data_IF_100801807577
#
_entry.id   IF_100801807577
#
_cell.length_a   1.000
_cell.length_b   1.000
_cell.length_c   1.000
_cell.angle_alpha   90.00
_cell.angle_beta   90.00
_cell.angle_gamma   90.00
#
_symmetry.space_group_name_H-M   'P 1'
#
loop_
_entity.id
_entity.type
_entity.pdbx_description
1 polymer ?
#
# COMPACT_ATOMS: atom_id res chain seq x y z
N UNK A 1 13.87 16.52 -11.54
CA UNK A 1 13.95 15.32 -11.68
C UNK A 1 13.18 14.20 -11.80
N UNK A 2 12.58 14.04 -12.94
CA UNK A 2 12.04 13.18 -13.77
C UNK A 2 12.62 11.74 -13.59
N UNK A 3 12.49 10.87 -13.19
CA UNK A 3 12.78 10.02 -13.17
C UNK A 3 12.05 8.83 -13.94
N UNK A 4 12.54 9.21 -15.18
CA UNK A 4 12.00 8.24 -16.25
C UNK A 4 12.30 6.71 -16.17
N UNK A 5 11.26 5.94 -14.90
CA UNK A 5 11.80 4.63 -15.09
C UNK A 5 11.44 3.56 -16.27
N UNK A 6 11.10 4.03 -17.67
CA UNK A 6 10.92 3.15 -18.65
C UNK A 6 9.80 2.51 -18.69
N UNK A 7 8.79 3.04 -17.66
CA UNK A 7 7.42 1.83 -17.36
C UNK A 7 6.43 2.36 -18.83
N UNK A 8 6.26 1.61 -18.97
CA UNK A 8 5.23 1.80 -20.48
C UNK A 8 3.35 1.35 -20.00
N UNK A 9 3.12 1.39 -18.82
CA UNK A 9 1.64 1.45 -18.78
C UNK A 9 0.92 2.66 -18.56
N UNK A 10 -0.61 2.50 -18.12
CA UNK A 10 -1.09 3.85 -18.22
C UNK A 10 -1.47 4.25 -17.02
N UNK A 11 -1.20 3.35 -15.81
CA UNK A 11 -1.68 3.84 -14.66
C UNK A 11 -0.71 3.66 -13.92
N UNK A 12 -0.04 3.95 -12.78
CA UNK A 12 0.53 4.30 -11.81
C UNK A 12 0.39 3.65 -10.59
N UNK A 13 0.78 2.19 -10.15
CA UNK A 13 0.36 2.04 -8.55
C UNK A 13 1.85 1.94 -7.58
N UNK A 14 1.62 2.60 -6.50
CA UNK A 14 2.60 2.12 -5.52
C UNK A 14 2.59 1.25 -4.48
N UNK A 15 3.15 0.57 -4.58
CA UNK A 15 3.50 -0.29 -3.38
C UNK A 15 4.47 -0.19 -2.19
N UNK A 16 4.15 0.39 -1.05
CA UNK A 16 4.99 0.48 0.14
C UNK A 16 5.50 -0.45 1.07
N UNK A 17 6.38 -0.04 1.41
CA UNK A 17 6.64 -0.94 2.91
C UNK A 17 6.21 -2.24 3.30
N UNK A 18 7.10 -3.32 3.29
CA UNK A 18 6.44 -4.49 3.34
C UNK A 18 6.52 -5.10 1.75
N UNK A 19 6.91 -4.79 0.79
CA UNK A 19 6.78 -5.40 -0.20
C UNK A 19 7.33 -7.05 -0.24
N UNK A 20 8.30 -6.80 0.70
CA UNK A 20 8.86 -8.10 1.34
C UNK A 20 9.89 -8.90 0.08
N UNK A 21 9.57 -10.21 -0.60
CA UNK A 21 10.36 -10.31 -1.69
C UNK A 21 10.00 -9.54 -2.97
N UNK A 22 9.27 -8.90 -2.80
CA UNK A 22 8.64 -8.32 -4.33
C UNK A 22 7.46 -9.59 -4.87
N UNK A 23 7.11 -10.21 -4.47
CA UNK A 23 6.09 -11.15 -4.67
C UNK A 23 4.86 -10.45 -5.19
N UNK A 24 4.23 -9.54 -4.56
CA UNK A 24 2.96 -9.08 -4.64
C UNK A 24 3.26 -7.82 -6.68
N UNK A 25 4.31 -7.18 -5.76
CA UNK A 25 4.13 -6.15 -7.30
C UNK A 25 4.88 -7.02 -8.44
N UNK A 26 5.62 -8.06 -8.53
CA UNK A 26 5.73 -9.04 -9.62
C UNK A 26 4.35 -9.76 -10.13
N UNK A 27 3.56 -9.83 -9.14
CA UNK A 27 2.27 -10.82 -9.53
C UNK A 27 1.44 -9.70 -9.64
N UNK A 28 1.12 -8.84 -9.66
CA UNK A 28 -0.12 -7.65 -10.26
C UNK A 28 0.77 -7.33 -11.64
N UNK A 29 2.00 -7.10 -11.93
CA UNK A 29 2.51 -6.76 -12.97
C UNK A 29 1.88 -7.55 -13.94
N UNK A 30 2.14 -9.38 -13.71
CA UNK A 30 1.66 -9.95 -14.82
C UNK A 30 0.35 -10.16 -15.26
N UNK A 31 -0.48 -9.78 -14.03
CA UNK A 31 -2.02 -9.94 -13.86
C UNK A 31 -2.53 -8.86 -14.79
N UNK A 32 -1.68 -7.54 -14.72
CA UNK A 32 -2.08 -6.45 -15.47
C UNK A 32 -0.97 -5.80 -16.43
N UNK A 33 -0.62 -6.12 -17.28
CA UNK A 33 0.15 -5.51 -18.29
C UNK A 33 0.57 -4.09 -18.83
N UNK A 34 -0.99 -3.64 -18.42
CA UNK A 34 -1.13 -2.00 -19.03
C UNK A 34 -1.03 -1.33 -17.88
N UNK A 35 -0.59 -1.65 -16.80
CA UNK A 35 -0.58 -0.96 -15.35
C UNK A 35 1.28 -0.96 -14.98
N UNK A 36 1.57 -0.17 -14.29
CA UNK A 36 3.07 0.17 -13.92
C UNK A 36 2.83 -0.33 -12.07
N UNK A 37 3.73 -0.80 -12.17
CA UNK A 37 3.92 -1.30 -10.43
C UNK A 37 5.27 -1.25 -9.72
N UNK A 38 5.41 0.30 -9.12
CA UNK A 38 6.67 0.05 -8.27
C UNK A 38 6.44 -0.25 -6.80
N UNK A 39 7.28 -1.12 -6.44
CA UNK A 39 7.44 -1.53 -5.05
C UNK A 39 8.36 -0.88 -4.57
N UNK A 40 8.09 -0.05 -3.12
CA UNK A 40 9.33 1.25 -2.41
C UNK A 40 9.52 0.22 -1.28
N UNK A 41 10.68 0.08 -0.94
CA UNK A 41 11.14 -0.28 0.32
C UNK A 41 12.27 0.55 0.74
N UNK A 42 13.16 0.66 2.31
CA UNK A 42 14.32 1.21 2.29
C UNK A 42 15.16 -0.06 2.34
N UNK A 43 14.85 -1.19 2.75
CA UNK A 43 15.76 -2.58 2.80
C UNK A 43 16.09 -2.95 1.34
N UNK A 44 17.23 -2.42 0.29
CA UNK A 44 16.58 -3.54 -1.01
C UNK A 44 17.10 -4.32 -0.93
N UNK A 45 18.00 -5.42 0.17
CA UNK A 45 18.47 -6.77 0.15
C UNK A 45 16.69 -7.55 -0.11
N UNK A 46 15.58 -7.12 0.60
CA UNK A 46 14.26 -7.80 0.40
C UNK A 46 13.65 -7.56 -1.01
N UNK A 47 13.82 -6.86 -1.90
CA UNK A 47 13.41 -6.42 -3.21
C UNK A 47 13.87 -7.06 -4.09
N UNK A 48 15.03 -7.53 -3.74
CA UNK A 48 16.42 -8.18 -4.91
C UNK A 48 15.99 -9.46 -5.28
N UNK A 49 15.18 -9.98 -4.99
CA UNK A 49 14.24 -11.40 -5.55
C UNK A 49 13.32 -10.94 -6.25
N UNK A 50 12.11 -9.96 -6.05
CA UNK A 50 11.23 -9.65 -7.12
C UNK A 50 12.21 -8.92 -8.62
N UNK A 51 12.81 -8.31 -7.93
CA UNK A 51 13.81 -7.03 -8.81
C UNK A 51 14.30 -8.12 -9.92
N UNK A 52 15.58 -9.30 -9.21
CA UNK A 52 15.69 -10.23 -10.26
C UNK A 52 15.33 -10.90 -11.19
N UNK A 53 13.43 -11.38 -10.40
CA UNK A 53 12.64 -12.12 -11.24
C UNK A 53 11.54 -11.42 -12.43
N UNK A 54 11.14 -10.12 -11.66
CA UNK A 54 10.79 -9.34 -13.28
C UNK A 54 11.63 -8.95 -14.03
N UNK A 55 13.27 -8.59 -13.74
CA UNK A 55 13.97 -8.59 -15.10
C UNK A 55 14.51 -10.20 -16.08
N UNK A 56 14.29 -11.19 -15.37
CA UNK A 56 14.30 -12.11 -15.75
C UNK A 56 13.24 -13.00 -16.67
N UNK A 57 11.88 -12.27 -16.44
CA UNK A 57 10.56 -12.51 -17.15
C UNK A 57 10.56 -11.30 -18.11
N UNK A 58 11.53 -10.41 -18.18
CA UNK A 58 11.70 -8.97 -18.84
C UNK A 58 10.12 -8.36 -19.02
N UNK A 59 9.81 -7.83 -17.91
CA UNK A 59 8.77 -7.02 -17.77
C UNK A 59 8.65 -5.62 -17.38
N UNK A 60 8.03 -4.87 -17.93
CA UNK A 60 8.26 -3.58 -18.26
C UNK A 60 7.76 -2.96 -17.68
N UNK A 61 6.75 -3.01 -17.05
CA UNK A 61 5.43 -2.43 -15.98
C UNK A 61 6.03 -2.86 -15.21
N UNK A 62 6.85 -2.93 -14.09
CA UNK A 62 8.01 -3.77 -12.76
C UNK A 62 8.89 -2.92 -12.32
N UNK A 63 8.69 -1.87 -11.60
CA UNK A 63 10.16 -1.59 -11.08
C UNK A 63 10.33 -1.62 -9.50
N UNK A 64 11.49 -0.85 -9.05
CA UNK A 64 11.94 -1.11 -7.78
C UNK A 64 12.41 -0.19 -7.11
N UNK A 65 11.72 1.06 -5.91
CA UNK A 65 11.93 2.25 -5.85
C UNK A 65 12.86 2.23 -4.30
N UNK A 66 14.24 1.99 -3.90
CA UNK A 66 15.14 1.57 -2.57
C UNK A 66 14.91 3.14 -2.08
N UNK A 67 14.30 3.75 -1.49
CA UNK A 67 13.81 5.00 -0.55
C UNK A 67 13.37 4.83 0.59
N UNK A 68 13.52 6.35 1.69
CA UNK A 68 12.79 6.17 2.75
C UNK A 68 11.14 6.81 2.31
N UNK A 69 10.09 6.47 2.76
CA UNK A 69 8.82 6.19 2.51
C UNK A 69 8.63 7.92 2.83
N UNK A 70 9.05 8.68 4.01
CA UNK A 70 9.35 9.70 4.48
C UNK A 70 9.27 10.95 3.02
N UNK A 71 9.78 10.96 2.13
CA UNK A 71 10.53 11.39 0.91
C UNK A 71 9.80 10.85 -0.26
N UNK A 72 8.57 10.01 -0.33
CA UNK A 72 8.30 9.66 -1.33
C UNK A 72 7.73 10.33 -2.59
N UNK A 73 6.83 11.65 -2.11
CA UNK A 73 6.53 12.82 -2.60
C UNK A 73 7.86 13.43 -3.86
N UNK A 74 8.79 12.83 -3.37
CA UNK A 74 9.79 13.90 -4.36
C UNK A 74 10.10 12.89 -5.48
N UNK A 75 9.58 11.64 -5.80
CA UNK A 75 10.08 10.58 -7.06
C UNK A 75 8.80 10.81 -7.86
N UNK A 76 7.56 11.20 -8.10
CA UNK A 76 6.35 11.74 -8.29
C UNK A 76 5.50 12.86 -8.40
N UNK A 77 5.28 12.85 -9.73
CA UNK A 77 4.55 14.13 -10.34
C UNK A 77 3.49 14.21 -9.67
N UNK A 78 2.73 15.57 -9.40
CA UNK A 78 1.34 15.61 -8.90
C UNK A 78 0.35 14.71 -10.01
N UNK A 79 -0.43 14.06 -9.46
CA UNK A 79 -1.70 13.05 -10.17
C UNK A 79 -0.76 12.01 -10.82
N UNK A 80 0.36 11.58 -10.64
CA UNK A 80 0.98 10.85 -11.46
C UNK A 80 0.62 9.00 -10.94
N UNK A 81 -0.12 9.00 -9.66
CA UNK A 81 0.11 7.58 -8.71
C UNK A 81 -1.30 7.52 -8.73
N UNK A 82 -2.17 6.46 -9.03
CA UNK A 82 -3.65 6.09 -9.16
C UNK A 82 -4.20 5.30 -7.72
N UNK A 83 -2.89 4.53 -7.62
CA UNK A 83 -3.64 3.41 -6.40
C UNK A 83 -2.24 3.29 -5.20
N UNK A 84 -2.52 3.40 -4.27
CA UNK A 84 -1.32 3.07 -2.77
C UNK A 84 -1.67 1.86 -2.33
N UNK A 85 -0.93 0.92 -2.16
CA UNK A 85 -0.85 -0.78 -1.55
C UNK A 85 -0.48 -0.69 -0.26
N UNK A 86 -0.66 -0.54 0.79
CA UNK A 86 -0.40 -0.64 2.42
C UNK A 86 -0.19 -2.01 2.49
N UNK A 87 0.60 -2.90 2.67
CA UNK A 87 0.75 -4.06 2.96
C UNK A 87 1.25 -4.61 3.90
N UNK A 88 0.85 -5.31 5.30
CA UNK A 88 2.09 -5.43 6.43
C UNK A 88 3.02 -4.55 6.76
N UNK A 89 2.53 -3.57 6.91
CA UNK A 89 3.27 -2.34 7.49
C UNK A 89 3.34 -2.53 9.09
N UNK A 90 4.49 -2.11 9.03
CA UNK A 90 4.82 -1.82 10.59
C UNK A 90 3.40 -0.87 11.13
N UNK A 91 2.92 -1.19 12.19
CA UNK A 91 2.02 -0.76 12.85
C UNK A 91 2.40 0.89 14.25
N UNK A 92 3.28 1.10 14.10
CA UNK A 92 4.24 2.04 14.54
C UNK A 92 3.01 2.79 15.88
N UNK A 93 2.87 1.48 16.82
CA UNK A 93 2.17 2.07 17.91
C UNK A 93 2.20 3.22 18.91
N UNK A 94 3.74 3.70 18.70
CA UNK A 94 4.10 4.77 19.92
C UNK A 94 4.14 6.00 18.98
N UNK A 95 3.98 5.71 17.88
CA UNK A 95 4.38 7.08 16.89
C UNK A 95 2.92 7.09 15.56
N UNK A 96 2.86 7.94 15.98
CA UNK A 96 1.23 8.17 15.02
C UNK A 96 1.82 8.46 13.62
N UNK A 97 2.50 9.69 13.78
CA UNK A 97 3.45 10.20 12.52
C UNK A 97 4.23 9.40 11.67
N UNK A 98 4.45 7.88 12.15
CA UNK A 98 5.19 6.98 11.25
C UNK A 98 4.22 6.07 10.77
N UNK A 99 3.06 6.19 11.02
CA UNK A 99 1.99 5.03 10.31
C UNK A 99 1.69 5.19 8.74
N UNK A 100 1.57 4.78 8.31
CA UNK A 100 1.28 4.65 7.08
C UNK A 100 -0.05 5.45 6.27
N UNK A 101 -0.80 4.92 7.17
CA UNK A 101 -2.69 5.53 7.49
C UNK A 101 -2.33 6.88 8.12
N UNK A 102 -1.59 6.96 8.77
CA UNK A 102 -1.82 8.95 9.55
C UNK A 102 -1.82 9.82 8.59
N UNK A 103 -2.74 11.05 8.98
CA UNK A 103 -3.05 12.05 8.33
C UNK A 103 -1.75 12.92 7.84
N UNK A 104 -0.29 12.26 8.59
CA UNK A 104 0.60 12.86 8.33
C UNK A 104 1.19 12.45 6.97
N UNK A 105 0.98 11.01 6.09
CA UNK A 105 0.91 10.34 5.45
C UNK A 105 -0.08 10.79 4.00
N UNK A 106 -0.94 11.04 4.89
CA UNK A 106 -2.17 11.15 3.79
C UNK A 106 -1.87 12.42 3.18
N UNK A 107 -1.31 13.53 3.68
CA UNK A 107 -0.85 15.00 3.35
C UNK A 107 0.21 14.58 2.28
N UNK A 108 1.15 13.50 2.48
CA UNK A 108 2.12 13.34 1.42
C UNK A 108 1.54 12.71 0.19
N UNK A 109 1.18 11.82 0.48
CA UNK A 109 0.35 11.10 -0.54
C UNK A 109 -0.40 12.00 -1.31
N UNK A 110 -1.76 12.70 -1.18
CA UNK A 110 -1.99 14.17 -1.81
C UNK A 110 -1.09 14.39 -2.90
N UNK A 111 -0.03 14.81 -2.56
CA UNK A 111 0.92 15.16 -3.53
C UNK A 111 0.96 14.85 -4.84
N UNK A 112 0.68 13.55 -4.93
CA UNK A 112 1.32 12.60 -5.97
C UNK A 112 0.28 11.78 -6.49
N UNK A 113 -1.10 11.27 -5.83
CA UNK A 113 -2.01 10.79 -5.89
C UNK A 113 -3.00 11.62 -6.87
N UNK A 114 -3.78 10.60 -8.06
CA UNK A 114 -4.83 11.33 -8.57
C UNK A 114 -5.82 12.13 -7.99
N UNK A 115 -6.79 12.73 -7.82
CA UNK A 115 -7.79 13.01 -7.11
C UNK A 115 -8.60 12.00 -7.57
N UNK A 116 -9.03 11.42 -6.15
CA UNK A 116 -9.80 10.30 -5.49
C UNK A 116 -9.20 9.06 -5.95
N UNK A 117 -8.13 9.18 -5.52
CA UNK A 117 -6.98 8.08 -6.08
C UNK A 117 -7.32 7.08 -4.96
N UNK A 118 -7.08 5.78 -4.80
CA UNK A 118 -7.15 4.60 -3.87
C UNK A 118 -6.56 4.11 -3.11
N UNK A 119 -6.55 4.45 -1.64
CA UNK A 119 -6.08 3.54 -0.81
C UNK A 119 -6.37 2.45 -0.29
N UNK A 120 -5.31 1.26 -0.39
CA UNK A 120 -5.40 0.06 -0.12
C UNK A 120 -4.61 -0.51 0.96
N UNK A 121 -5.41 -1.11 2.68
CA UNK A 121 -4.44 -1.76 3.71
C UNK A 121 -4.78 -2.74 4.04
N UNK A 122 -3.56 -3.84 3.53
CA UNK A 122 -3.96 -5.05 3.72
C UNK A 122 -2.99 -5.18 5.18
N UNK A 123 -3.65 -6.04 6.15
CA UNK A 123 -2.72 -6.27 7.33
C UNK A 123 -3.34 -6.93 8.38
N UNK A 124 -2.23 -7.91 9.09
CA UNK A 124 -2.70 -8.84 10.27
C UNK A 124 -3.27 -7.56 11.60
N UNK A 125 -2.53 -6.33 11.98
CA UNK A 125 -2.47 -6.02 13.47
C UNK A 125 -3.83 -5.42 13.21
N UNK A 126 -4.77 -5.91 14.48
CA UNK A 126 -6.13 -5.24 14.99
C UNK A 126 -5.26 -3.73 15.08
N UNK A 127 -4.42 -3.24 15.45
CA UNK A 127 -4.54 -1.87 16.26
C UNK A 127 -4.27 -1.11 14.59
N UNK A 128 -3.46 -1.73 13.33
CA UNK A 128 -3.39 -0.82 12.90
C UNK A 128 -4.79 -0.52 11.73
N UNK A 129 -5.38 -1.61 11.86
CA UNK A 129 -6.55 -1.72 10.91
C UNK A 129 -7.78 -0.87 11.97
N UNK A 130 -7.88 -0.67 13.24
CA UNK A 130 -8.41 -0.42 13.86
C UNK A 130 -8.33 1.51 13.80
N UNK A 131 -7.13 1.75 14.17
CA UNK A 131 -6.73 3.17 13.86
C UNK A 131 -6.92 3.84 12.09
N UNK A 132 -6.61 3.07 11.37
CA UNK A 132 -6.98 3.44 9.90
C UNK A 132 -8.47 3.69 9.77
N UNK A 133 -9.54 2.95 10.39
CA UNK A 133 -10.76 2.64 10.69
C UNK A 133 -11.14 4.06 11.20
N UNK A 134 -10.69 4.46 12.20
CA UNK A 134 -10.84 5.80 12.73
C UNK A 134 -10.06 7.24 12.28
N UNK A 135 -9.21 7.34 12.00
CA UNK A 135 -8.71 8.19 10.74
C UNK A 135 -9.86 7.97 9.81
N UNK A 136 -10.17 7.09 9.04
CA UNK A 136 -10.88 7.52 7.88
C UNK A 136 -12.56 8.42 8.61
N UNK A 137 -13.27 7.60 9.27
CA UNK A 137 -14.41 8.27 9.88
C UNK A 137 -14.37 9.49 10.88
N UNK A 138 -12.78 10.05 11.51
CA UNK A 138 -12.62 11.35 11.91
C UNK A 138 -12.37 12.33 10.16
N UNK A 139 -12.25 11.93 9.49
CA UNK A 139 -12.06 12.51 8.21
C UNK A 139 -13.10 12.26 6.62
N UNK A 140 -14.74 11.52 7.29
CA UNK A 140 -15.22 11.07 6.44
C UNK A 140 -14.78 10.66 5.02
N UNK A 141 -13.70 10.13 4.90
CA UNK A 141 -12.76 9.80 3.97
C UNK A 141 -14.32 8.34 2.93
N UNK A 142 -14.44 8.52 1.69
CA UNK A 142 -15.17 7.72 1.05
C UNK A 142 -14.81 6.08 1.42
N UNK A 143 -15.07 5.04 2.01
CA UNK A 143 -14.65 3.74 2.20
C UNK A 143 -15.73 2.97 0.96
N UNK A 144 -14.73 1.99 -0.34
CA UNK A 144 -15.26 1.39 -0.98
C UNK A 144 -15.55 -0.25 -0.71
N UNK A 145 -14.83 -0.34 0.31
CA UNK A 145 -14.38 -1.83 1.07
C UNK A 145 -13.87 -1.77 2.56
N UNK A 146 -14.66 -2.74 3.46
CA UNK A 146 -13.94 -2.72 4.90
C UNK A 146 -14.25 -4.38 5.45
N UNK A 147 -13.20 -4.93 5.48
CA UNK A 147 -13.81 -6.66 6.30
C UNK A 147 -12.34 -6.75 7.79
N UNK A 148 -12.79 -7.93 8.05
CA UNK A 148 -12.13 -8.19 9.57
C UNK A 148 -11.19 -9.41 9.01
N UNK A 149 -11.90 -9.96 8.26
CA UNK A 149 -11.94 -11.64 7.76
C UNK A 149 -11.61 -11.30 6.24
N UNK A 150 -10.29 -11.20 5.84
CA UNK A 150 -10.05 -11.20 4.19
C UNK A 150 -11.22 -12.30 3.36
N UNK A 151 -10.51 -13.69 3.87
CA UNK A 151 -10.31 -14.74 2.94
C UNK A 151 -11.54 -15.37 3.18
N UNK A 152 -12.52 -14.80 3.95
CA UNK A 152 -13.60 -15.75 4.28
C UNK A 152 -14.71 -14.82 3.89
N UNK A 153 -14.63 -13.45 3.28
CA UNK A 153 -14.96 -12.68 2.61
C UNK A 153 -15.45 -12.62 1.00
N UNK A 154 -16.65 -12.40 0.89
CA UNK A 154 -16.96 -12.67 -0.80
C UNK A 154 -16.66 -12.19 -1.77
N UNK A 155 -14.93 -11.06 -1.68
CA UNK A 155 -14.29 -10.41 -2.08
C UNK A 155 -12.63 -10.66 -2.49
N UNK A 156 -12.76 -11.68 -2.53
CA UNK A 156 -11.15 -12.32 -2.45
C UNK A 156 -11.33 -12.55 -4.37
N UNK A 157 -11.00 -11.66 -5.07
CA UNK A 157 -10.44 -11.33 -6.09
C UNK A 157 -8.97 -12.36 -6.46
N UNK A 158 -8.96 -11.91 -7.71
CA UNK A 158 -7.48 -12.85 -8.09
C UNK A 158 -6.51 -11.85 -7.68
N UNK A 159 -6.78 -10.27 -7.47
CA UNK A 159 -5.90 -9.61 -7.07
C UNK A 159 -5.50 -9.57 -5.55
N UNK A 160 -6.43 -10.13 -4.69
CA UNK A 160 -6.12 -10.38 -3.55
C UNK A 160 -6.02 -11.76 -2.77
N UNK A 161 -6.24 -12.16 -3.73
CA UNK A 161 -5.40 -13.77 -3.55
C UNK A 161 -4.22 -14.25 -3.52
N UNK A 162 -3.50 -12.89 -4.29
CA UNK A 162 -1.83 -12.97 -4.29
C UNK A 162 -1.36 -12.60 -2.90
N UNK A 163 -0.66 -13.98 -2.23
CA UNK A 163 0.06 -13.89 -1.04
C UNK A 163 1.22 -13.96 -0.99
N UNK A 164 1.92 -12.98 -0.29
CA UNK A 164 2.95 -13.06 0.07
C UNK A 164 3.51 -14.32 1.07
N UNK A 165 4.05 -14.28 1.01
CA UNK A 165 5.27 -15.70 2.32
C UNK A 165 5.14 -15.42 3.23
N UNK A 166 4.92 -14.11 3.64
CA UNK A 166 4.74 -13.50 5.24
C UNK A 166 3.31 -14.06 5.81
N UNK A 167 2.79 -13.48 4.47
CA UNK A 167 0.93 -13.75 4.78
C UNK A 167 0.73 -15.28 4.83
N UNK A 168 0.85 -16.27 3.99
CA UNK A 168 1.16 -17.34 4.27
C UNK A 168 1.53 -17.87 5.77
N UNK A 169 2.66 -17.30 6.49
CA UNK A 169 2.69 -18.00 7.51
C UNK A 169 1.80 -17.21 8.91
N UNK A 170 1.40 -16.11 8.52
CA UNK A 170 0.18 -15.57 9.31
C UNK A 170 -0.74 -16.35 9.50
N UNK A 171 -1.66 -16.85 7.72
CA UNK A 171 -2.86 -17.80 7.86
C UNK A 171 -2.79 -19.07 8.28
N UNK A 172 -1.21 -19.64 8.34
CA UNK A 172 -1.37 -21.05 8.84
C UNK A 172 -1.17 -20.93 9.96
N UNK A 173 -0.95 -19.70 11.08
CA UNK A 173 -1.24 -19.29 12.53
C UNK A 173 -2.39 -19.26 12.97
N UNK A 174 -3.66 -19.11 11.90
CA UNK A 174 -4.62 -19.03 12.59
C UNK A 174 -5.32 -17.37 12.44
N UNK A 175 -4.59 -16.49 12.09
CA UNK A 175 -4.81 -14.92 11.94
C UNK A 175 -5.35 -14.34 10.93
N UNK A 176 -6.24 -13.80 11.03
CA UNK A 176 -7.48 -12.99 10.21
C UNK A 176 -6.80 -11.75 9.50
N UNK A 177 -6.23 -11.99 7.75
CA UNK A 177 -5.73 -10.42 7.49
C UNK A 177 -7.01 -9.43 7.59
N UNK A 178 -7.02 -8.75 7.60
CA UNK A 178 -8.00 -7.20 7.59
C UNK A 178 -7.63 -6.00 6.35
N UNK A 179 -8.61 -5.90 5.57
CA UNK A 179 -8.20 -5.23 4.80
C UNK A 179 -9.39 -4.21 4.87
N UNK A 180 -8.93 -2.66 4.20
CA UNK A 180 -9.68 -1.69 3.57
C UNK A 180 -9.47 -1.25 2.79
N UNK A 181 -10.13 -0.41 1.91
CA UNK A 181 -10.41 -0.04 0.52
C UNK A 181 -10.65 1.54 0.56
N UNK A 182 -10.58 2.72 0.34
CA UNK A 182 -11.02 3.73 0.44
C UNK A 182 -10.42 5.03 -0.36
N UNK A 183 -10.67 6.19 -0.85
CA UNK A 183 -10.43 7.08 -1.58
C UNK A 183 -9.95 8.11 -0.79
N UNK A 184 -8.97 8.66 -1.22
CA UNK A 184 -8.07 10.00 -0.56
C UNK A 184 -9.03 11.19 -1.19
N UNK A 185 -9.53 12.00 -0.57
CA UNK A 185 -9.80 13.23 -0.97
C UNK A 185 -8.19 14.32 -1.22
N UNK A 186 -8.87 15.36 -1.98
CA UNK A 186 -7.60 16.16 -2.59
C UNK A 186 -7.36 17.00 -1.38
N UNK A 187 -8.73 17.61 -1.05
CA UNK A 187 -8.84 18.52 -0.43
C UNK A 187 -9.65 18.81 1.23
N UNK A 188 -9.63 19.85 1.84
CA UNK A 188 -9.95 19.50 3.36
C UNK A 188 -8.64 19.66 4.21
N UNK A 189 -8.92 19.91 5.69
CA UNK A 189 -8.20 19.83 6.83
C UNK A 189 -8.45 18.60 7.18
N UNK A 190 -7.03 17.85 7.19
CA UNK A 190 -6.78 16.56 7.75
C UNK A 190 -6.85 16.67 9.10
N UNK A 191 -7.76 15.65 10.48
CA UNK A 191 -7.75 15.39 11.55
C UNK A 191 -7.48 13.79 11.98
N UNK A 192 -6.32 14.32 12.97
CA UNK A 192 -5.66 12.72 13.66
C UNK A 192 -6.99 12.30 14.60
N UNK A 193 -7.59 11.17 14.30
CA UNK A 193 -8.59 10.28 15.31
C UNK A 193 -7.38 10.40 17.01
N UNK A 194 -8.51 11.23 17.93
CA UNK A 194 -8.14 11.38 19.25
C UNK A 194 -8.77 10.21 19.96
N UNK A 195 -8.53 9.05 20.00
CA UNK A 195 -8.92 7.55 20.09
C UNK A 195 -7.55 6.76 21.37
N UNK A 196 -8.02 6.16 21.92
CA UNK A 196 -7.02 5.20 22.73
C UNK A 196 -7.73 4.03 22.10
N UNK A 197 -6.29 3.06 21.21
CA UNK A 197 -6.88 1.75 20.87
C UNK A 197 -5.81 1.22 21.46
N UNK A 198 -6.58 0.04 22.10
CA UNK A 198 -5.70 -1.17 22.55
C UNK A 198 -4.71 -1.72 21.93
N UNK A 199 -3.21 -1.96 22.71
CA UNK A 199 -2.58 -2.66 22.18
C UNK A 199 -2.36 -4.31 21.47
N UNK A 200 -2.52 -4.73 20.45
CA UNK A 200 -2.23 -5.95 20.21
C UNK A 200 -1.45 -6.84 20.87
#
# INVERSE_FOLDING_TARGET
YEISLGLVGSEMCIRDRGCGRGEYTVGLGRMFPDKNFIAVDIKGSRMWTGATESLQAGMKNVAFLRTNIEIIERFFAAGEVSEIWLTFSDPQMKKATKRLTSTYFMERYRKFLKPDGIIHLKTDSNFMFTYTKYMIEANQFPVEFITEDLYHSDLVDDILSIKTYYEQQWLDRGLNIKYIKFRLPQEGVLQEPDVEIELD
#
